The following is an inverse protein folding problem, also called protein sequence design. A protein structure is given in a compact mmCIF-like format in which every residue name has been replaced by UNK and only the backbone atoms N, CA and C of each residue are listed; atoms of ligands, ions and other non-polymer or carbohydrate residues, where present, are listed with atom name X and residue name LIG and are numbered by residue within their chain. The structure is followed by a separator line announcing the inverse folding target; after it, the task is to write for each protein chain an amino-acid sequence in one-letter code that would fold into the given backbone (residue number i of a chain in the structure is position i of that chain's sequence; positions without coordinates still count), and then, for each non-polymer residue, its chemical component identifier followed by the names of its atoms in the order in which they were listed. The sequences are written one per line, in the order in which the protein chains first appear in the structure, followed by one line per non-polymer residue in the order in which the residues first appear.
data_IF_865055855034
#
_entry.id   IF_865055855034
#
_cell.length_a   1.000
_cell.length_b   1.000
_cell.length_c   1.000
_cell.angle_alpha   90.00
_cell.angle_beta   90.00
_cell.angle_gamma   90.00
#
_symmetry.space_group_name_H-M   'P 1'
#
loop_
_entity.id
_entity.type
_entity.pdbx_description
1 polymer ?
#
# COMPACT_ATOMS: atom_id res chain seq x y z
N UNK A 1 3.58 -18.37 -10.45
CA UNK A 1 2.91 -17.15 -9.76
C UNK A 1 1.61 -17.32 -9.90
N UNK A 2 0.54 -17.63 -8.78
CA UNK A 2 -0.65 -17.29 -8.93
C UNK A 2 -1.50 -16.43 -7.69
N UNK A 3 -2.31 -15.38 -7.99
CA UNK A 3 -2.37 -14.33 -7.11
C UNK A 3 -4.36 -15.29 -6.19
N UNK A 4 -4.31 -15.53 -5.16
CA UNK A 4 -5.65 -15.75 -4.29
C UNK A 4 -5.82 -15.51 -3.28
N UNK A 5 -6.84 -15.56 -2.86
CA UNK A 5 -7.50 -14.66 -1.13
C UNK A 5 -6.44 -15.82 -0.40
N UNK A 6 -6.23 -14.86 0.68
CA UNK A 6 -4.86 -15.73 1.69
C UNK A 6 -5.63 -15.54 3.21
N UNK A 7 -5.36 -16.51 4.07
CA UNK A 7 -6.07 -16.74 5.32
C UNK A 7 -4.93 -16.15 6.01
N UNK A 8 -4.78 -15.11 7.55
CA UNK A 8 -4.66 -15.19 8.52
C UNK A 8 -3.14 -16.13 8.49
N UNK A 9 -3.76 -17.33 8.64
CA UNK A 9 -2.83 -18.41 9.07
C UNK A 9 -2.01 -19.00 8.01
N UNK A 10 -2.44 -19.00 6.86
CA UNK A 10 -1.34 -18.91 5.94
C UNK A 10 -0.16 -17.84 5.60
N UNK A 11 -0.77 -16.49 5.73
CA UNK A 11 0.21 -15.93 5.91
C UNK A 11 1.16 -15.80 6.91
N UNK A 12 0.77 -16.36 8.94
CA UNK A 12 1.46 -17.00 9.55
C UNK A 12 2.78 -17.61 9.41
N UNK A 13 2.11 -18.66 8.88
CA UNK A 13 2.76 -19.69 8.93
C UNK A 13 4.07 -20.02 7.87
N UNK A 14 4.02 -18.85 7.19
CA UNK A 14 4.98 -18.47 6.09
C UNK A 14 6.19 -16.91 6.87
N UNK A 15 5.74 -16.73 7.83
CA UNK A 15 6.89 -15.77 8.20
C UNK A 15 8.13 -16.14 8.69
N UNK A 16 9.23 -16.15 8.73
CA UNK A 16 10.16 -16.81 9.02
C UNK A 16 11.45 -15.95 9.94
N UNK A 17 11.98 -16.58 10.63
CA UNK A 17 13.12 -15.68 11.54
C UNK A 17 14.07 -14.72 10.85
N UNK A 18 13.69 -14.86 9.46
CA UNK A 18 14.79 -13.89 8.69
C UNK A 18 13.87 -12.50 9.07
N UNK A 19 15.13 -11.74 9.01
CA UNK A 19 14.87 -10.10 9.71
C UNK A 19 13.91 -9.09 8.86
N UNK A 20 14.56 -9.68 7.27
CA UNK A 20 13.45 -9.21 6.34
C UNK A 20 11.95 -9.92 6.57
N UNK A 21 11.41 -10.72 6.98
CA UNK A 21 9.76 -10.75 7.56
C UNK A 21 9.48 -10.16 9.49
N UNK A 22 10.57 -9.39 9.78
CA UNK A 22 10.58 -8.68 11.14
C UNK A 22 9.10 -7.59 10.86
N UNK A 23 8.78 -7.21 9.66
CA UNK A 23 7.66 -6.21 9.52
C UNK A 23 6.33 -7.11 9.26
N UNK A 24 6.22 -8.04 8.62
CA UNK A 24 5.05 -8.67 8.27
C UNK A 24 4.59 -9.59 10.17
N UNK A 25 6.00 -9.79 10.96
CA UNK A 25 5.43 -10.62 12.12
C UNK A 25 4.87 -8.81 13.21
N UNK A 26 5.31 -7.60 12.85
CA UNK A 26 4.42 -6.75 13.65
C UNK A 26 3.11 -6.10 13.15
N UNK A 27 2.92 -6.55 11.71
CA UNK A 27 1.83 -6.03 11.20
C UNK A 27 0.65 -7.06 11.61
N UNK A 28 0.70 -8.31 11.96
CA UNK A 28 -0.05 -9.09 12.01
C UNK A 28 -1.12 -8.80 13.12
N UNK A 29 -0.71 -8.37 14.32
CA UNK A 29 -1.74 -7.53 15.33
C UNK A 29 -2.19 -6.76 14.68
N UNK A 30 -1.37 -5.75 14.08
CA UNK A 30 -2.72 -4.71 13.41
C UNK A 30 -3.96 -4.89 12.38
N UNK A 31 -3.64 -6.12 11.57
CA UNK A 31 -4.48 -6.93 11.20
C UNK A 31 -4.93 -7.11 11.46
N UNK A 32 -5.05 -7.94 12.72
CA UNK A 32 -6.02 -8.57 13.58
C UNK A 32 -6.90 -8.14 14.69
N UNK A 33 -6.44 -6.58 15.15
CA UNK A 33 -7.35 -5.68 15.28
C UNK A 33 -8.46 -4.86 14.84
N UNK A 34 -7.88 -5.00 13.32
CA UNK A 34 -8.49 -3.94 12.24
C UNK A 34 -9.35 -4.49 11.32
N UNK A 35 -9.39 -6.32 11.07
CA UNK A 35 -10.12 -7.30 10.78
C UNK A 35 -9.78 -7.09 8.93
N UNK A 36 -8.50 -7.01 9.18
CA UNK A 36 -8.26 -6.72 7.33
C UNK A 36 -7.67 -7.85 6.87
N UNK A 37 -7.56 -9.24 7.54
CA UNK A 37 -7.48 -10.37 6.43
C UNK A 37 -8.52 -11.04 5.31
N UNK A 38 -9.92 -10.53 5.85
CA UNK A 38 -10.59 -10.59 4.42
C UNK A 38 -10.13 -9.97 3.03
N UNK A 39 -9.31 -9.16 3.19
CA UNK A 39 -8.42 -7.97 2.15
C UNK A 39 -7.63 -8.74 1.13
N UNK A 40 -6.96 -9.47 2.17
CA UNK A 40 -5.44 -10.24 1.71
C UNK A 40 -5.64 -11.01 0.76
N UNK A 41 -4.43 -10.80 -0.29
CA UNK A 41 -4.36 -11.87 -1.44
C UNK A 41 -2.82 -11.82 -1.53
N UNK A 42 -3.00 -13.17 -1.29
CA UNK A 42 -1.17 -13.73 -1.68
C UNK A 42 -1.15 -14.13 -2.95
N UNK A 43 0.06 -13.85 -3.66
CA UNK A 43 1.23 -14.35 -4.75
C UNK A 43 1.50 -15.91 -4.26
N UNK A 44 1.34 -17.30 -4.39
CA UNK A 44 1.70 -18.30 -4.59
C UNK A 44 2.76 -18.63 -5.74
N UNK A 45 3.52 -19.49 -4.92
CA UNK A 45 4.54 -20.10 -5.99
C UNK A 45 5.15 -21.69 -5.63
N UNK A 46 4.57 -22.69 -6.36
CA UNK A 46 4.80 -24.26 -6.41
C UNK A 46 4.52 -24.38 -4.59
N UNK A 47 3.33 -23.72 -4.61
CA UNK A 47 2.47 -24.27 -3.17
C UNK A 47 3.18 -23.40 -1.85
N UNK A 48 3.86 -22.60 -2.09
CA UNK A 48 4.64 -21.73 -1.05
C UNK A 48 3.89 -20.15 -1.25
N UNK A 49 3.82 -19.26 -0.27
CA UNK A 49 3.44 -18.53 -0.21
C UNK A 49 4.52 -17.35 -0.45
N UNK A 50 4.58 -16.50 -1.48
CA UNK A 50 6.15 -15.54 -2.17
C UNK A 50 5.69 -14.31 -1.52
N UNK A 51 4.77 -13.69 -1.11
CA UNK A 51 3.93 -12.50 -0.68
C UNK A 51 2.44 -12.48 -0.34
N UNK A 52 2.69 -11.36 -0.18
CA UNK A 52 0.58 -10.81 -0.08
C UNK A 52 0.75 -9.64 -0.04
N UNK A 53 -0.55 -8.82 -0.31
CA UNK A 53 -0.98 -7.84 -0.14
C UNK A 53 -2.21 -7.82 0.51
N UNK A 54 -2.10 -6.53 1.37
CA UNK A 54 -3.84 -6.05 1.97
C UNK A 54 -4.07 -4.48 1.58
N UNK A 55 -5.13 -4.59 1.17
CA UNK A 55 -5.70 -3.32 0.55
C UNK A 55 -7.40 -3.11 1.07
N UNK A 56 -7.47 -2.02 1.61
CA UNK A 56 -8.83 -1.46 2.25
C UNK A 56 -9.10 0.06 1.16
N UNK A 57 -10.71 -0.28 1.62
CA UNK A 57 -11.51 0.89 0.79
C UNK A 57 -12.04 1.41 2.25
N UNK A 58 -11.74 2.75 2.72
CA UNK A 58 -12.81 2.85 3.63
C UNK A 58 -14.28 3.45 3.11
N UNK A 59 -15.37 3.32 4.38
CA UNK A 59 -16.72 3.57 4.23
C UNK A 59 -16.99 5.38 3.98
N UNK A 60 -15.73 6.54 4.70
CA UNK A 60 -16.06 7.44 4.48
C UNK A 60 -15.50 7.93 3.39
N UNK A 61 -14.50 7.10 2.67
CA UNK A 61 -13.93 7.80 1.37
C UNK A 61 -14.12 6.98 0.79
N UNK A 62 -15.01 6.50 -0.19
CA UNK A 62 -15.36 5.32 -0.84
C UNK A 62 -14.27 5.44 -2.18
N UNK A 63 -13.83 6.24 -2.81
CA UNK A 63 -13.00 6.70 -3.99
C UNK A 63 -11.91 6.68 -3.59
N UNK A 64 -11.04 6.34 -2.29
CA UNK A 64 -10.00 5.89 -1.88
C UNK A 64 -9.58 4.34 -1.19
N UNK A 65 -8.80 4.23 -2.49
CA UNK A 65 -8.08 2.78 -2.22
C UNK A 65 -6.42 2.74 -1.57
N UNK A 66 -6.60 1.94 -0.09
CA UNK A 66 -5.44 2.38 1.01
C UNK A 66 -4.47 1.08 0.81
N UNK A 67 -3.49 1.28 0.50
CA UNK A 67 -2.33 -0.26 0.59
C UNK A 67 -1.71 -0.56 1.75
N UNK A 68 -2.23 -1.48 2.89
CA UNK A 68 -2.21 -1.57 4.20
C UNK A 68 -1.17 -2.28 4.51
N UNK A 69 -0.65 -3.36 3.58
CA UNK A 69 0.18 -4.39 3.49
C UNK A 69 0.62 -4.37 2.16
N UNK A 70 2.13 -4.57 1.97
CA UNK A 70 2.67 -5.10 0.88
C UNK A 70 4.14 -5.90 1.43
N UNK A 71 3.77 -7.30 1.08
CA UNK A 71 5.69 -7.92 2.08
C UNK A 71 5.76 -9.01 0.77
N UNK A 72 6.66 -8.95 1.04
CA UNK A 72 7.75 -10.15 -0.16
C UNK A 72 8.29 -10.95 0.73
N UNK A 73 8.39 -12.61 1.44
CA UNK A 73 9.13 -13.22 1.97
C UNK A 73 10.38 -13.16 1.66
N UNK A 74 11.32 -13.46 2.82
CA UNK A 74 12.93 -13.51 2.40
C UNK A 74 13.41 -14.15 0.93
N UNK A 75 12.66 -15.62 0.92
CA UNK A 75 13.40 -16.56 -0.32
C UNK A 75 12.37 -16.07 -1.41
N UNK A 76 11.46 -15.45 -1.54
CA UNK A 76 10.94 -14.84 -2.40
C UNK A 76 11.35 -13.58 -3.38
N UNK A 77 11.96 -12.32 -3.08
CA UNK A 77 12.72 -11.26 -2.58
C UNK A 77 12.70 -11.44 -4.76
N UNK A 78 12.81 -9.89 -4.78
CA UNK A 78 13.47 -10.01 -6.55
C UNK A 78 13.13 -10.80 -7.58
N UNK A 79 11.95 -11.30 -7.01
CA UNK A 79 11.66 -12.61 -8.37
C UNK A 79 9.58 -11.45 -8.87
N UNK A 80 9.85 -10.43 -8.74
CA UNK A 80 8.34 -9.37 -9.33
C UNK A 80 7.54 -9.25 -8.21
N UNK A 81 7.63 -9.94 -7.03
CA UNK A 81 6.10 -10.86 -6.70
C UNK A 81 5.23 -9.38 -6.13
N UNK A 82 6.24 -8.39 -5.35
CA UNK A 82 5.63 -6.86 -5.15
C UNK A 82 5.04 -6.39 -6.27
N UNK A 83 5.87 -6.63 -7.39
CA UNK A 83 5.16 -5.70 -8.76
C UNK A 83 4.30 -6.05 -8.93
N UNK A 84 3.57 -7.60 -9.13
CA UNK A 84 2.41 -8.34 -9.48
C UNK A 84 1.68 -8.56 -8.50
N UNK A 85 2.08 -8.47 -7.34
CA UNK A 85 0.66 -7.97 -6.35
C UNK A 85 0.08 -6.25 -6.09
N UNK A 86 0.86 -5.46 -6.63
CA UNK A 86 0.81 -4.14 -6.87
C UNK A 86 -0.30 -3.92 -7.85
N UNK A 87 0.27 -4.49 -8.51
CA UNK A 87 -0.36 -3.94 -10.41
C UNK A 87 -1.88 -4.15 -9.72
N UNK A 88 -2.12 -6.36 -9.81
CA UNK A 88 -3.15 -6.77 -9.29
C UNK A 88 -4.08 -5.75 -8.47
N UNK A 89 -3.72 -4.96 -7.39
CA UNK A 89 -4.27 -4.23 -6.42
C UNK A 89 -4.53 -2.90 -7.21
N UNK A 90 -4.35 -2.34 -8.23
CA UNK A 90 -4.24 -1.44 -9.04
C UNK A 90 -5.30 -1.27 -10.08
N UNK A 91 -5.33 -2.76 -10.67
CA UNK A 91 -6.12 -3.25 -12.00
C UNK A 91 -7.49 -3.28 -10.93
N UNK A 92 -7.50 -3.83 -9.89
CA UNK A 92 -9.28 -3.71 -8.93
C UNK A 92 -9.51 -2.57 -8.19
N UNK A 93 -8.65 -1.64 -7.79
CA UNK A 93 -9.07 -0.42 -7.30
C UNK A 93 -9.50 0.58 -8.85
N UNK A 94 -9.34 0.14 -9.63
CA UNK A 94 -9.48 0.64 -10.68
C UNK A 94 -10.68 0.27 -11.31
N UNK A 95 -11.41 -1.17 -11.45
CA UNK A 95 -12.37 -1.59 -11.92
C UNK A 95 -13.71 -1.24 -10.76
N UNK A 96 -13.60 -0.86 -9.31
CA UNK A 96 -14.11 -0.41 -8.12
C UNK A 96 -14.22 0.99 -8.57
N UNK A 97 -13.99 1.88 -9.45
CA UNK A 97 -14.04 3.11 -9.83
C UNK A 97 -13.24 3.78 -8.47
N UNK A 98 -12.78 3.38 -8.03
CA UNK A 98 -11.51 4.60 -6.93
C UNK A 98 -11.02 5.13 -8.07
N UNK A 99 -10.71 6.50 -7.48
CA UNK A 99 -9.96 7.72 -7.76
C UNK A 99 -8.80 8.15 -7.56
N UNK A 100 -8.22 7.69 -6.33
CA UNK A 100 -6.68 7.59 -5.36
C UNK A 100 -6.61 6.64 -4.83
N UNK A 101 -5.42 6.29 -4.86
CA UNK A 101 -4.57 4.98 -4.80
C UNK A 101 -3.06 5.53 -3.47
N UNK A 102 -3.75 4.73 -2.15
CA UNK A 102 -2.51 5.76 -1.68
C UNK A 102 -2.05 4.78 -0.49
N UNK A 103 -0.54 4.64 -0.24
CA UNK A 103 0.29 4.09 0.88
C UNK A 103 0.96 5.01 1.66
N UNK A 104 1.50 4.34 2.73
CA UNK A 104 2.37 4.71 3.69
C UNK A 104 3.66 4.19 3.56
N UNK A 105 4.37 4.37 2.80
CA UNK A 105 5.64 3.67 2.08
C UNK A 105 7.25 3.65 3.24
N UNK A 106 7.65 2.87 3.87
CA UNK A 106 8.83 2.72 4.29
C UNK A 106 9.66 3.73 3.21
N UNK A 107 10.67 4.34 3.44
CA UNK A 107 11.58 5.21 3.14
C UNK A 107 12.57 4.41 2.03
N UNK A 108 12.86 3.22 1.82
CA UNK A 108 13.53 2.07 1.58
C UNK A 108 12.02 1.75 0.30
N UNK A 109 11.59 1.42 0.52
CA UNK A 109 10.15 1.68 -0.55
C UNK A 109 9.67 2.19 -1.84
N UNK A 110 10.01 3.67 -1.54
CA UNK A 110 10.09 4.63 -1.98
C UNK A 110 10.05 4.55 -3.70
N UNK A 111 11.08 4.46 -4.04
CA UNK A 111 12.16 3.70 -5.11
C UNK A 111 11.05 3.18 -6.08
N UNK A 112 10.50 2.02 -5.26
CA UNK A 112 9.78 0.75 -6.04
C UNK A 112 7.99 1.65 -6.20
N UNK A 113 7.63 2.08 -5.41
CA UNK A 113 6.40 2.62 -5.33
C UNK A 113 6.27 3.64 -6.68
N UNK A 114 7.43 4.60 -7.00
CA UNK A 114 7.76 5.79 -8.21
C UNK A 114 7.77 4.88 -9.32
N UNK A 115 8.48 3.99 -9.28
CA UNK A 115 8.41 2.36 -10.53
C UNK A 115 7.50 2.25 -10.85
N UNK A 116 5.88 2.17 -9.98
CA UNK A 116 4.88 1.71 -9.94
C UNK A 116 3.74 3.22 -10.12
N UNK A 117 4.54 4.43 -10.17
CA UNK A 117 3.66 5.81 -10.56
C UNK A 117 3.57 6.28 -9.44
N UNK A 118 3.32 5.58 -9.20
CA UNK A 118 2.79 6.83 -6.99
C UNK A 118 4.05 8.04 -7.23
N UNK A 119 3.17 8.81 -6.39
CA UNK A 119 4.02 10.55 -6.59
C UNK A 119 3.97 10.91 -5.13
N UNK A 120 5.14 11.27 -4.38
CA UNK A 120 5.56 11.26 -3.17
C UNK A 120 5.01 12.38 -2.40
N UNK A 121 4.03 12.78 -1.79
CA UNK A 121 3.07 13.62 -1.09
C UNK A 121 3.57 14.10 0.19
N UNK A 122 4.87 13.63 1.18
CA UNK A 122 5.25 13.97 1.92
C UNK A 122 5.83 13.49 3.10
N UNK A 123 6.31 13.35 4.15
CA UNK A 123 6.96 12.29 5.28
C UNK A 123 6.52 12.42 6.44
N UNK A 124 5.80 11.61 6.85
CA UNK A 124 5.25 11.64 8.52
C UNK A 124 5.75 11.98 9.59
N UNK A 125 5.25 13.26 10.54
CA UNK A 125 6.31 13.12 11.69
C UNK A 125 6.42 12.45 12.73
N UNK A 126 5.67 11.13 12.40
CA UNK A 126 5.47 10.36 13.95
C UNK A 126 6.47 8.73 13.57
N UNK A 127 7.17 9.18 12.21
CA UNK A 127 7.93 7.88 11.78
C UNK A 127 8.56 8.37 10.88
N UNK A 128 8.99 7.05 9.99
CA UNK A 128 9.90 7.04 8.83
C UNK A 128 9.47 6.84 7.45
N UNK A 129 7.92 6.40 7.78
CA UNK A 129 7.02 6.56 6.90
C UNK A 129 6.77 7.40 5.95
N UNK A 130 6.59 7.22 4.23
CA UNK A 130 6.14 8.56 3.39
C UNK A 130 5.10 8.29 2.96
N UNK A 131 4.15 9.15 2.74
CA UNK A 131 2.81 9.50 1.94
C UNK A 131 2.90 9.53 0.76
N UNK A 132 2.30 8.72 -0.09
CA UNK A 132 2.54 8.31 -1.69
C UNK A 132 1.06 8.22 -2.21
N UNK A 133 0.72 8.65 -3.35
CA UNK A 133 -0.24 8.54 -3.95
C UNK A 133 -0.35 7.80 -5.37
N UNK A 134 -1.14 7.71 -6.00
CA UNK A 134 -1.36 7.04 -7.01
C UNK A 134 -3.23 7.56 -7.52
N UNK A 135 -3.00 8.45 -8.99
CA UNK A 135 -4.40 8.43 -8.96
C UNK A 135 -4.70 7.53 -10.31
N UNK A 136 -5.89 7.27 -10.53
CA UNK A 136 -6.56 6.29 -11.50
C UNK A 136 -7.43 7.12 -12.49
N UNK A 137 -6.44 6.82 -13.59
CA UNK A 137 -7.39 7.44 -14.78
C UNK A 137 -6.44 8.37 -15.21
N UNK A 138 -6.80 9.73 -16.02
CA UNK A 138 -6.31 10.56 -16.64
C UNK A 138 -6.48 11.86 -15.98
N UNK A 139 -6.82 11.98 -14.50
CA UNK A 139 -6.99 13.61 -13.73
C UNK A 139 -6.24 14.20 -13.43
N UNK A 140 -5.03 13.26 -13.64
CA UNK A 140 -3.68 13.86 -13.05
C UNK A 140 -2.60 14.57 -14.47
N UNK A 141 -2.31 15.54 -14.33
CA UNK A 141 -1.84 16.60 -15.61
C UNK A 141 -0.68 17.48 -14.71
N UNK A 142 0.57 16.40 -15.26
CA UNK A 142 2.10 17.17 -14.52
C UNK A 142 2.49 16.73 -13.46
N UNK A 143 2.38 16.23 -12.67
CA UNK A 143 2.86 15.45 -10.80
C UNK A 143 2.39 16.27 -9.92
N UNK A 144 1.28 17.48 -10.46
CA UNK A 144 0.52 18.60 -9.76
C UNK A 144 -0.58 18.01 -8.98
N UNK A 145 -0.57 18.45 -7.40
CA UNK A 145 -1.75 17.65 -6.99
C UNK A 145 -2.56 18.79 -7.02
N UNK A 146 -3.73 18.58 -7.55
CA UNK A 146 -5.06 19.77 -7.35
C UNK A 146 -5.10 19.24 -5.75
N UNK A 147 -4.82 20.19 -5.23
CA UNK A 147 -5.06 20.86 -3.69
C UNK A 147 -6.93 21.26 -3.25
N UNK A 148 -7.38 21.82 -4.19
CA UNK A 148 -8.47 21.53 -4.45
C UNK A 148 -10.10 20.72 -4.32
N UNK A 149 -8.97 19.45 -4.66
CA UNK A 149 -9.96 18.35 -4.37
C UNK A 149 -9.97 18.02 -3.25
N UNK A 150 -11.09 18.13 -2.63
CA UNK A 150 -11.09 17.86 -1.75
C UNK A 150 -10.58 16.41 -0.81
N UNK A 151 -10.67 15.41 -1.70
CA UNK A 151 -10.01 14.06 -1.20
C UNK A 151 -8.39 14.25 -0.80
N UNK A 152 -7.57 14.44 -2.14
CA UNK A 152 -5.99 15.17 -1.77
C UNK A 152 -6.18 16.17 -0.72
N UNK A 153 -6.74 17.23 -0.80
CA UNK A 153 -6.84 18.26 0.73
C UNK A 153 -7.19 17.08 1.77
N UNK A 154 -7.89 16.66 1.89
CA UNK A 154 -7.73 15.57 2.95
C UNK A 154 -6.51 14.83 3.69
N UNK A 155 -6.14 14.00 2.30
CA UNK A 155 -5.43 13.24 2.47
C UNK A 155 -3.47 14.08 2.93
N UNK A 156 -3.76 14.83 2.39
CA UNK A 156 -2.48 15.80 3.06
C UNK A 156 -2.83 16.46 3.46
N UNK A 157 -3.51 17.31 4.15
CA UNK A 157 -3.80 18.14 5.16
C UNK A 157 -4.25 17.89 6.34
N UNK A 158 -5.45 16.96 6.26
CA UNK A 158 -6.05 16.58 7.71
C UNK A 158 -5.17 15.28 8.19
N UNK A 159 -3.94 15.25 7.39
CA UNK A 159 -3.32 14.21 8.38
C UNK A 159 -2.07 15.12 8.81
N UNK A 160 -2.02 16.33 8.26
CA UNK A 160 -0.89 16.92 9.04
C UNK A 160 -1.24 17.57 10.11
N UNK A 161 -2.70 18.17 10.58
CA UNK A 161 -2.97 18.19 11.86
C UNK A 161 -3.25 17.16 12.42
N UNK A 162 -2.74 16.14 12.88
CA UNK A 162 -2.63 14.38 13.39
C UNK A 162 -0.84 14.62 13.55
N UNK A 163 0.40 15.80 13.31
CA UNK A 163 1.17 15.48 13.40
C UNK A 163 1.94 15.05 12.18
N UNK A 164 1.47 14.86 10.97
CA UNK A 164 2.45 14.22 10.06
C UNK A 164 2.80 14.53 8.88
N UNK A 165 2.84 16.26 8.47
CA UNK A 165 3.62 16.34 7.01
C UNK A 165 3.76 17.31 6.36
N UNK A 166 5.09 17.41 6.29
CA UNK A 166 5.55 18.06 5.56
C UNK A 166 5.38 18.02 4.08
N UNK A 167 4.48 18.76 3.59
CA UNK A 167 3.69 18.25 2.28
C UNK A 167 4.65 19.04 1.34
N UNK A 168 5.35 18.57 0.40
CA UNK A 168 5.83 19.11 -0.56
C UNK A 168 5.06 19.15 -1.82
N UNK A 169 4.42 20.51 -2.07
CA UNK A 169 3.28 20.77 -2.91
C UNK A 169 4.55 20.65 -3.64
N UNK A 170 4.90 19.99 -5.01
CA UNK A 170 5.89 20.25 -6.11
C UNK A 170 5.11 20.70 -7.06
N UNK A 171 5.29 21.57 -7.46
CA UNK A 171 4.61 22.53 -9.01
C UNK A 171 4.64 21.35 -10.20
#
# INVERSE_FOLDING_TARGET
MRLRETSRDEFVAHITEDKADSFAKTFVAKADMQDQWQYCIGCWEGGELAGAIITTRSKKTPYVFNLQLLHTFAKHRRKGVAKLLTQDSLDRAQGLGTSYYRVSAEPDAVVFYESMGFKFLGKQKSGCSLSMFKINGNNFVDGIYDLSDPVIYKAVYKRGKGGCVEVFATP
#
